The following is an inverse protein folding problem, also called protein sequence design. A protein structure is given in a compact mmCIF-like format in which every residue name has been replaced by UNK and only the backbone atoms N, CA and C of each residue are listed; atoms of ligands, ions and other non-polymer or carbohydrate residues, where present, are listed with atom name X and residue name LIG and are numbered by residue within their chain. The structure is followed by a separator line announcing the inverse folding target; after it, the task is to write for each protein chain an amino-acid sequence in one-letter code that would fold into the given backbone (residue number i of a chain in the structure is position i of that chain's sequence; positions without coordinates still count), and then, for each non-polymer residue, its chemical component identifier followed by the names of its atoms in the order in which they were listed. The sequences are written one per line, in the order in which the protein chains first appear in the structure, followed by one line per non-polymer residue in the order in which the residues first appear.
data_IF_788052475916
#
_entry.id   IF_788052475916
#
_cell.length_a   1.000
_cell.length_b   1.000
_cell.length_c   1.000
_cell.angle_alpha   90.00
_cell.angle_beta   90.00
_cell.angle_gamma   90.00
#
_symmetry.space_group_name_H-M   'P 1'
#
loop_
_entity.id
_entity.type
_entity.pdbx_description
1 polymer ?
#
# COMPACT_ATOMS: atom_id res chain seq x y z
N UNK A 1 21.77 -2.77 2.06
CA UNK A 1 21.15 -1.52 1.21
C UNK A 1 19.88 -1.21 2.40
N UNK A 2 19.93 0.06 1.32
CA UNK A 2 18.62 0.51 2.59
C UNK A 2 17.26 0.10 2.27
N UNK A 3 16.22 -0.33 3.14
CA UNK A 3 14.86 -0.71 2.79
C UNK A 3 14.08 0.58 2.11
N UNK A 4 13.64 0.42 1.00
CA UNK A 4 12.64 0.99 -0.14
C UNK A 4 11.20 1.11 0.70
N UNK A 5 11.03 2.22 1.28
CA UNK A 5 9.37 2.16 1.63
C UNK A 5 8.30 2.70 0.77
N UNK A 6 7.18 2.60 0.94
CA UNK A 6 6.08 3.05 0.54
C UNK A 6 5.83 4.45 -0.16
N UNK A 7 6.21 5.13 0.78
CA UNK A 7 6.13 7.05 0.23
C UNK A 7 7.85 7.22 -0.48
N UNK A 8 9.05 6.26 -0.53
CA UNK A 8 9.96 6.70 -1.72
C UNK A 8 10.08 6.67 -3.09
N UNK A 9 9.51 8.10 -3.62
CA UNK A 9 9.46 8.59 -4.93
C UNK A 9 10.67 8.27 -6.05
N UNK A 10 11.75 8.04 -5.45
CA UNK A 10 13.23 7.69 -6.22
C UNK A 10 12.96 7.45 -7.46
N UNK A 11 12.38 6.32 -7.49
CA UNK A 11 12.09 5.05 -8.62
C UNK A 11 11.04 5.81 -9.57
N UNK A 12 10.66 7.15 -9.32
CA UNK A 12 9.65 7.76 -10.20
C UNK A 12 10.38 8.36 -11.37
N UNK A 13 11.76 8.55 -11.32
CA UNK A 13 12.85 8.51 -12.75
C UNK A 13 12.79 7.65 -13.98
N UNK A 14 12.36 5.80 -13.32
CA UNK A 14 12.80 4.87 -14.23
C UNK A 14 11.11 4.52 -14.74
N UNK A 15 9.58 5.45 -14.48
CA UNK A 15 8.46 5.48 -15.31
C UNK A 15 8.80 5.41 -16.87
N UNK A 16 9.43 6.77 -17.57
CA UNK A 16 9.71 6.57 -18.71
C UNK A 16 10.61 5.36 -19.49
N UNK A 17 11.26 4.93 -18.73
CA UNK A 17 12.55 4.12 -19.27
C UNK A 17 11.25 2.72 -19.23
N UNK A 18 10.89 2.34 -18.44
CA UNK A 18 9.39 1.48 -17.99
C UNK A 18 8.48 1.16 -19.20
N UNK A 19 8.16 2.23 -19.32
CA UNK A 19 7.35 2.51 -20.59
C UNK A 19 7.70 1.91 -22.20
N UNK A 20 8.64 2.68 -22.19
CA UNK A 20 9.81 2.39 -23.46
C UNK A 20 10.10 0.81 -23.69
N UNK A 21 10.57 0.10 -22.13
CA UNK A 21 10.48 -1.29 -22.31
C UNK A 21 9.73 -1.94 -22.97
N UNK A 22 8.03 -1.60 -22.32
CA UNK A 22 7.10 -2.22 -22.39
C UNK A 22 6.64 -1.88 -24.22
N UNK A 23 6.66 -1.01 -24.75
CA UNK A 23 6.72 -0.47 -25.96
C UNK A 23 7.60 -1.46 -26.67
N UNK A 24 9.15 -1.84 -26.40
CA UNK A 24 9.82 -2.44 -27.31
C UNK A 24 9.57 -3.84 -27.36
N UNK A 25 8.53 -4.24 -26.37
CA UNK A 25 8.25 -5.68 -25.84
C UNK A 25 6.88 -5.69 -26.37
N UNK A 26 5.92 -5.05 -27.15
CA UNK A 26 4.82 -4.85 -28.11
C UNK A 26 3.89 -4.89 -27.26
N UNK A 27 4.51 -4.24 -25.19
CA UNK A 27 2.96 -4.45 -24.47
C UNK A 27 3.01 -2.46 -24.42
N UNK A 28 2.15 -2.47 -22.83
CA UNK A 28 2.07 -0.91 -22.79
C UNK A 28 2.05 -1.05 -21.26
N UNK A 29 1.68 0.05 -20.91
CA UNK A 29 1.24 0.31 -19.31
C UNK A 29 -0.22 0.21 -18.75
N UNK A 30 -1.16 0.23 -19.77
CA UNK A 30 -1.96 -0.02 -19.57
C UNK A 30 -2.51 -1.99 -19.77
N UNK A 31 -1.91 -2.36 -20.37
CA UNK A 31 -2.01 -4.09 -20.68
C UNK A 31 -1.09 -4.55 -19.60
N UNK A 32 -0.33 -3.75 -18.70
CA UNK A 32 0.40 -4.67 -17.48
C UNK A 32 -0.51 -4.39 -16.25
N UNK A 33 -1.38 -2.84 -16.70
CA UNK A 33 -2.49 -2.88 -15.48
C UNK A 33 -3.59 -3.76 -15.81
N UNK A 34 -4.29 -3.91 -16.59
CA UNK A 34 -4.80 -4.81 -17.37
C UNK A 34 -4.71 -6.64 -16.79
N UNK A 35 -3.28 -6.90 -16.35
CA UNK A 35 -2.87 -7.90 -16.15
C UNK A 35 -2.93 -8.20 -14.06
N UNK A 36 -2.30 -7.10 -13.90
CA UNK A 36 -2.33 -7.10 -12.23
C UNK A 36 -2.91 -6.53 -11.54
N UNK A 37 -3.39 -5.15 -11.96
CA UNK A 37 -4.85 -4.37 -11.52
C UNK A 37 -3.86 -3.33 -11.03
N UNK A 38 -2.96 -2.92 -11.37
CA UNK A 38 -1.84 -2.14 -9.84
C UNK A 38 -1.57 -0.74 -11.44
N UNK A 39 -1.78 0.61 -11.32
CA UNK A 39 -1.26 1.67 -12.40
C UNK A 39 0.30 1.58 -11.54
N UNK A 40 0.70 1.70 -12.85
CA UNK A 40 2.38 2.07 -12.89
C UNK A 40 2.17 3.36 -12.12
N UNK A 41 3.42 3.45 -11.18
CA UNK A 41 4.29 4.36 -10.22
C UNK A 41 5.39 4.60 -9.48
N UNK A 42 5.58 5.30 -9.12
CA UNK A 42 7.00 5.28 -8.45
C UNK A 42 7.40 5.08 -6.90
N UNK A 43 5.94 4.35 -6.39
CA UNK A 43 6.18 3.92 -5.33
C UNK A 43 6.10 2.09 -4.93
N UNK A 44 5.71 2.17 -6.92
CA UNK A 44 5.32 0.63 -6.90
C UNK A 44 6.92 -0.53 -6.69
N UNK A 45 6.90 -1.66 -6.35
CA UNK A 45 7.77 -2.56 -6.85
C UNK A 45 8.62 -2.71 -7.81
N UNK A 46 7.42 -2.38 -9.23
CA UNK A 46 8.27 -3.05 -10.36
C UNK A 46 9.02 -1.69 -10.54
N UNK A 47 8.49 -0.47 -10.30
CA UNK A 47 9.44 0.95 -10.10
C UNK A 47 11.30 0.43 -9.70
N UNK A 48 10.81 -0.12 -8.27
CA UNK A 48 11.63 -0.28 -6.95
C UNK A 48 12.90 -1.05 -7.67
N UNK A 49 12.18 -2.05 -8.32
CA UNK A 49 13.27 -3.26 -8.57
C UNK A 49 14.11 -2.37 -9.99
N UNK A 50 13.55 -1.89 -11.10
CA UNK A 50 14.18 -1.02 -12.32
C UNK A 50 15.00 -0.27 -11.65
N UNK A 51 14.65 0.32 -10.54
CA UNK A 51 15.58 1.71 -10.06
C UNK A 51 17.06 1.17 -9.29
N UNK A 52 16.84 -0.31 -8.35
CA UNK A 52 17.61 -0.95 -8.01
C UNK A 52 18.90 -1.55 -9.49
N UNK A 53 18.18 -2.18 -10.02
CA UNK A 53 19.29 -2.96 -11.45
C UNK A 53 19.88 -1.57 -11.80
N UNK A 54 19.39 -0.83 -12.08
CA UNK A 54 20.22 0.47 -12.85
C UNK A 54 21.21 0.89 -11.75
N UNK A 55 21.09 1.55 -10.46
CA UNK A 55 21.48 2.17 -9.67
C UNK A 55 22.36 0.94 -8.68
N UNK A 56 22.14 0.30 -8.57
CA UNK A 56 22.99 -0.48 -7.59
C UNK A 56 23.04 -2.24 -8.14
N UNK A 57 23.59 -2.34 -9.19
CA UNK A 57 23.54 -3.63 -10.56
C UNK A 57 24.21 -4.99 -9.51
N UNK A 58 25.05 -4.53 -8.98
CA UNK A 58 25.71 -5.65 -7.75
C UNK A 58 24.90 -6.33 -6.84
N UNK A 59 24.13 -5.14 -6.22
CA UNK A 59 23.02 -5.40 -5.44
C UNK A 59 21.89 -6.22 -5.79
N UNK A 60 21.57 -5.90 -7.11
CA UNK A 60 20.18 -7.05 -7.73
C UNK A 60 21.23 -8.15 -7.87
N UNK A 61 21.93 -8.42 -8.34
CA UNK A 61 22.37 -9.89 -9.10
C UNK A 61 23.06 -10.27 -8.08
N UNK A 62 23.37 -10.21 -6.74
CA UNK A 62 24.25 -10.78 -5.26
C UNK A 62 22.96 -11.19 -4.67
N UNK A 63 21.56 -10.39 -4.88
CA UNK A 63 20.34 -10.63 -3.95
C UNK A 63 20.70 -12.30 -4.41
N UNK A 64 19.62 -13.28 -3.61
CA UNK A 64 19.12 -14.46 -3.35
C UNK A 64 18.32 -14.08 -3.31
N UNK A 65 17.13 -13.61 -2.58
CA UNK A 65 16.35 -13.43 -2.63
C UNK A 65 15.39 -12.14 -2.40
N UNK A 66 14.41 -11.80 -2.92
CA UNK A 66 13.31 -10.22 -3.58
C UNK A 66 12.93 -10.15 -2.33
N UNK A 67 11.82 -10.08 -1.45
CA UNK A 67 10.88 -10.25 -0.41
C UNK A 67 10.30 -8.56 0.37
N UNK A 68 9.58 -8.56 0.89
CA UNK A 68 8.78 -7.56 1.18
C UNK A 68 9.36 -7.50 2.97
N UNK A 69 9.17 -6.69 3.49
CA UNK A 69 9.60 -6.67 5.32
C UNK A 69 8.96 -7.74 6.09
N UNK A 70 7.60 -8.30 5.53
CA UNK A 70 7.00 -9.49 6.00
C UNK A 70 7.71 -10.76 5.66
N UNK A 71 8.15 -11.12 4.45
CA UNK A 71 9.37 -11.55 4.77
C UNK A 71 10.31 -11.70 5.94
N UNK A 72 11.23 -10.76 5.73
CA UNK A 72 12.84 -10.44 6.51
C UNK A 72 11.68 -11.10 7.84
N UNK A 73 10.80 -9.98 8.46
CA UNK A 73 10.28 -10.22 9.86
C UNK A 73 9.99 -11.68 9.93
N UNK A 74 9.21 -12.37 9.39
CA UNK A 74 8.96 -13.53 9.82
C UNK A 74 9.95 -14.65 9.41
N UNK A 75 11.07 -14.32 8.63
CA UNK A 75 12.08 -15.67 8.68
C UNK A 75 12.82 -14.89 9.77
N UNK A 76 13.15 -13.93 10.43
CA UNK A 76 14.01 -13.83 11.54
C UNK A 76 13.17 -14.13 12.78
N UNK A 77 12.00 -14.71 13.06
CA UNK A 77 11.47 -14.86 13.83
C UNK A 77 11.61 -16.53 13.66
N UNK A 78 11.83 -16.88 12.72
CA UNK A 78 12.11 -18.17 12.67
C UNK A 78 10.62 -19.55 11.48
N UNK A 79 10.93 -18.41 10.40
CA UNK A 79 10.01 -19.05 9.41
C UNK A 79 11.46 -20.14 8.73
N UNK A 80 10.84 -21.17 7.83
CA UNK A 80 11.88 -21.80 7.42
C UNK A 80 12.05 -21.39 6.23
N UNK A 81 11.61 -20.38 5.41
CA UNK A 81 12.67 -19.48 3.87
C UNK A 81 11.96 -18.03 4.31
N UNK A 82 12.36 -17.16 3.23
CA UNK A 82 11.90 -15.48 2.81
C UNK A 82 10.46 -16.19 2.08
N UNK A 83 9.41 -15.53 2.94
CA UNK A 83 8.23 -15.75 2.45
C UNK A 83 7.34 -14.76 2.14
N UNK A 84 6.49 -14.15 1.48
CA UNK A 84 5.46 -13.11 1.15
C UNK A 84 4.27 -13.91 0.81
N UNK A 85 3.37 -13.05 1.24
CA UNK A 85 1.81 -13.27 0.75
C UNK A 85 1.16 -11.79 -0.72
N UNK A 86 0.06 -13.01 -1.26
CA UNK A 86 -0.17 -12.36 -2.52
C UNK A 86 -0.58 -10.93 -2.29
N UNK A 87 -1.39 -10.87 -0.77
CA UNK A 87 -2.29 -9.38 -0.68
C UNK A 87 -0.81 -8.27 -0.40
N UNK A 88 0.42 -8.38 -0.30
CA UNK A 88 1.56 -7.25 -0.01
C UNK A 88 2.45 -7.66 -1.55
N UNK A 89 2.25 -8.04 -2.51
CA UNK A 89 3.43 -8.08 -3.57
C UNK A 89 1.61 -8.21 -5.26
N UNK A 90 1.52 -7.43 -5.06
CA UNK A 90 0.28 -7.24 -6.27
C UNK A 90 0.65 -7.15 -7.49
N UNK A 91 1.98 -6.15 -7.66
CA UNK A 91 2.32 -5.82 -8.61
C UNK A 91 3.37 -6.50 -9.45
N UNK A 92 3.45 -7.86 -8.76
CA UNK A 92 3.66 -8.35 -9.93
C UNK A 92 3.11 -9.98 -10.09
N UNK A 93 1.84 -9.78 -10.20
CA UNK A 93 0.86 -10.81 -10.19
C UNK A 93 0.15 -10.50 -11.09
N UNK A 94 -0.38 -11.80 -11.70
CA UNK A 94 -1.34 -11.42 -11.94
C UNK A 94 -2.89 -12.04 -11.18
N UNK A 95 -3.48 -10.89 -11.14
CA UNK A 95 -4.61 -10.46 -10.23
C UNK A 95 -5.38 -11.67 -10.67
N UNK A 96 -5.70 -12.71 -10.60
CA UNK A 96 -6.60 -14.20 -10.79
C UNK A 96 -6.75 -15.13 -9.85
N UNK A 97 -7.08 -16.06 -9.62
CA UNK A 97 -7.43 -17.19 -8.98
C UNK A 97 -6.42 -17.62 -7.68
N UNK A 98 -5.56 -17.62 -8.54
CA UNK A 98 -4.27 -18.47 -8.04
C UNK A 98 -3.54 -18.14 -7.57
N UNK A 99 -3.40 -16.40 -7.63
CA UNK A 99 -2.58 -15.36 -6.75
C UNK A 99 -0.53 -16.07 -6.94
N UNK A 100 -0.46 -16.17 -7.91
CA UNK A 100 0.95 -16.59 -8.38
C UNK A 100 1.74 -15.04 -9.17
N UNK A 101 2.90 -15.09 -9.35
CA UNK A 101 3.49 -14.06 -9.91
C UNK A 101 3.17 -14.23 -11.66
N UNK A 102 3.39 -13.73 -11.87
CA UNK A 102 2.76 -13.86 -13.56
C UNK A 102 4.24 -13.66 -14.19
N UNK A 103 4.71 -14.76 -14.76
CA UNK A 103 6.29 -15.12 -15.84
C UNK A 103 6.22 -13.67 -16.86
N UNK A 104 5.22 -13.17 -17.28
CA UNK A 104 4.82 -12.48 -18.85
C UNK A 104 5.32 -11.51 -17.65
N UNK A 105 4.74 -10.63 -17.04
CA UNK A 105 4.72 -9.58 -16.50
C UNK A 105 6.22 -9.84 -15.82
N UNK A 106 7.14 -10.43 -15.03
CA UNK A 106 8.06 -10.84 -14.76
C UNK A 106 9.21 -10.67 -15.69
N UNK A 107 8.65 -11.04 -17.32
CA UNK A 107 9.94 -11.08 -18.60
C UNK A 107 9.28 -9.60 -19.47
N UNK A 108 8.46 -9.00 -19.44
CA UNK A 108 8.63 -7.74 -19.59
C UNK A 108 8.79 -6.61 -19.28
N UNK A 109 8.91 -7.06 -17.86
CA UNK A 109 10.16 -5.94 -16.71
C UNK A 109 11.40 -6.77 -16.49
N UNK A 110 11.53 -8.00 -17.26
CA UNK A 110 13.26 -8.01 -17.14
C UNK A 110 13.65 -8.45 -15.62
N UNK A 111 12.49 -9.02 -14.49
CA UNK A 111 12.36 -9.43 -13.53
C UNK A 111 12.68 -10.79 -13.38
N UNK A 112 14.01 -11.18 -12.66
CA UNK A 112 14.38 -12.89 -12.56
C UNK A 112 12.96 -13.54 -11.28
N UNK A 113 11.88 -14.16 -12.12
CA UNK A 113 11.24 -14.72 -11.37
C UNK A 113 11.64 -15.39 -10.06
N UNK A 114 12.47 -16.02 -10.59
CA UNK A 114 13.38 -17.07 -9.34
C UNK A 114 14.13 -16.42 -7.61
N UNK A 115 14.15 -15.25 -8.33
CA UNK A 115 14.70 -14.07 -7.51
C UNK A 115 13.24 -13.42 -6.10
N UNK A 116 12.52 -13.85 -6.55
CA UNK A 116 11.59 -13.38 -5.74
C UNK A 116 11.04 -14.19 -4.87
N UNK A 117 10.44 -14.04 -3.94
CA UNK A 117 10.05 -14.90 -2.23
C UNK A 117 8.79 -15.54 -2.79
N UNK A 118 9.07 -16.90 -2.54
CA UNK A 118 7.63 -17.60 -2.55
C UNK A 118 6.61 -17.30 -2.04
N UNK A 119 5.46 -17.25 -2.82
CA UNK A 119 3.99 -16.49 -2.33
C UNK A 119 3.35 -17.68 -0.90
N UNK A 120 3.13 -17.34 -0.22
CA UNK A 120 2.04 -18.28 0.48
C UNK A 120 1.01 -17.59 0.76
N UNK A 121 -0.89 -18.59 0.95
CA UNK A 121 -1.96 -17.99 1.30
C UNK A 121 -1.65 -17.34 3.07
N UNK A 122 -2.32 -16.31 3.07
CA UNK A 122 -2.38 -15.58 4.20
C UNK A 122 -3.12 -16.69 5.77
N UNK A 123 -3.27 -16.88 6.69
CA UNK A 123 -2.83 -18.17 7.57
C UNK A 123 -2.27 -19.17 6.76
N UNK A 124 -1.68 -19.33 6.93
CA UNK A 124 -0.40 -20.52 6.44
C UNK A 124 0.54 -20.51 7.67
N UNK A 125 0.97 -21.91 8.35
CA UNK A 125 1.65 -21.53 9.01
C UNK A 125 3.09 -22.00 8.17
N UNK A 126 4.17 -21.13 8.36
CA UNK A 126 5.55 -21.06 7.20
C UNK A 126 6.45 -21.22 8.32
N UNK A 127 6.65 -21.49 9.48
CA UNK A 127 7.43 -22.10 10.23
C UNK A 127 7.10 -22.18 11.86
N UNK A 128 7.96 -22.05 12.79
CA UNK A 128 7.66 -21.91 14.04
C UNK A 128 8.75 -20.76 15.11
N UNK A 129 8.64 -20.04 16.01
CA UNK A 129 9.22 -19.24 16.92
C UNK A 129 10.71 -20.40 17.24
N UNK A 130 11.71 -19.78 16.71
CA UNK A 130 12.94 -20.53 17.06
C UNK A 130 13.62 -20.30 18.78
N UNK A 131 14.42 -20.98 19.25
CA UNK A 131 14.56 -20.89 20.51
C UNK A 131 15.15 -19.80 20.86
N UNK A 132 16.05 -19.15 20.06
CA UNK A 132 17.24 -17.80 19.96
C UNK A 132 15.63 -16.79 20.26
N UNK A 133 14.99 -16.99 19.31
CA UNK A 133 14.04 -16.02 19.05
C UNK A 133 13.15 -15.73 20.67
N UNK A 134 12.86 -16.72 20.87
CA UNK A 134 11.65 -17.11 22.62
C UNK A 134 13.02 -17.06 23.31
N UNK A 135 14.25 -16.67 23.12
CA UNK A 135 15.20 -16.49 24.63
C UNK A 135 15.18 -14.37 24.32
N UNK A 136 15.55 -13.93 23.30
CA UNK A 136 15.10 -12.71 23.20
C UNK A 136 14.18 -11.72 23.70
N UNK A 137 13.10 -12.93 23.32
CA UNK A 137 11.65 -11.86 23.01
C UNK A 137 10.56 -12.25 24.13
N UNK A 138 11.09 -13.50 24.50
CA UNK A 138 9.95 -13.90 25.73
C UNK A 138 8.69 -15.12 25.33
N UNK A 139 8.53 -15.02 23.82
CA UNK A 139 7.70 -15.95 23.34
C UNK A 139 8.46 -17.62 23.42
N UNK A 140 6.95 -18.27 23.64
CA UNK A 140 7.34 -19.52 23.57
C UNK A 140 7.61 -20.05 22.41
N UNK A 141 9.08 -21.14 22.78
CA UNK A 141 9.81 -21.84 21.44
C UNK A 141 8.93 -22.69 20.85
N UNK A 142 8.72 -22.48 19.28
CA UNK A 142 7.72 -23.58 18.78
C UNK A 142 6.37 -23.03 18.50
N UNK A 143 6.14 -21.65 19.02
CA UNK A 143 4.97 -21.44 18.55
C UNK A 143 4.70 -20.74 17.15
N UNK A 144 3.94 -21.23 15.78
CA UNK A 144 3.57 -21.52 14.89
C UNK A 144 3.79 -19.86 14.00
N UNK A 145 4.58 -19.76 13.23
CA UNK A 145 4.59 -18.10 12.71
C UNK A 145 3.31 -18.61 11.25
N UNK A 146 2.51 -17.58 11.36
CA UNK A 146 1.03 -17.74 10.49
C UNK A 146 1.68 -16.69 9.14
N UNK A 147 1.56 -17.16 8.40
CA UNK A 147 1.60 -15.96 7.08
C UNK A 147 0.94 -15.04 7.39
N UNK A 148 0.90 -13.87 7.55
CA UNK A 148 0.44 -12.32 7.62
C UNK A 148 -0.29 -11.72 6.09
N UNK A 149 -0.74 -10.76 6.18
CA UNK A 149 -1.71 -9.97 5.13
C UNK A 149 -1.26 -8.80 5.08
N UNK A 150 -1.34 -8.14 4.07
CA UNK A 150 -0.85 -6.53 3.74
C UNK A 150 -1.68 -5.86 4.87
N UNK A 151 -1.35 -4.90 5.67
CA UNK A 151 -1.73 -3.87 6.24
C UNK A 151 -3.38 -3.25 5.98
N UNK A 152 -3.86 -2.74 5.07
CA UNK A 152 -4.84 -2.31 4.54
C UNK A 152 -5.92 -3.62 4.20
N UNK A 153 -5.71 -4.74 3.81
CA UNK A 153 -6.05 -6.14 3.71
C UNK A 153 -6.75 -6.63 5.31
N UNK A 154 -5.44 -6.40 6.05
CA UNK A 154 -5.97 -6.83 7.62
C UNK A 154 -6.91 -5.49 8.05
N UNK A 155 -7.19 -4.59 7.97
CA UNK A 155 -7.65 -3.47 8.08
C UNK A 155 -9.64 -3.34 7.97
N UNK A 156 -9.34 -3.93 6.17
CA UNK A 156 -10.65 -4.63 5.64
C UNK A 156 -11.42 -6.10 6.35
N UNK A 157 -10.30 -6.90 7.01
CA UNK A 157 -11.02 -7.73 7.63
C UNK A 157 -11.61 -7.39 8.96
N UNK A 158 -10.54 -6.59 9.71
CA UNK A 158 -10.63 -6.57 10.73
C UNK A 158 -11.98 -5.30 10.89
N UNK A 159 -12.38 -4.26 10.10
CA UNK A 159 -13.67 -3.60 9.84
C UNK A 159 -15.06 -4.58 9.59
N UNK A 160 -14.60 -5.65 9.35
CA UNK A 160 -15.97 -6.48 8.82
C UNK A 160 -16.14 -6.60 7.75
N UNK A 161 -15.47 -5.61 6.61
CA UNK A 161 -15.78 -6.10 4.93
C UNK A 161 -15.31 -7.33 4.80
N UNK A 162 -15.98 -8.49 4.67
CA UNK A 162 -15.83 -9.91 4.38
C UNK A 162 -17.44 -10.46 3.40
N UNK A 163 -17.76 -9.65 2.60
CA UNK A 163 -18.76 -10.01 2.47
C UNK A 163 -19.15 -8.62 0.70
N UNK A 164 -19.31 -9.40 -0.34
CA UNK A 164 -19.79 -8.82 -1.73
C UNK A 164 -20.37 -7.68 -1.04
N UNK A 165 -20.24 -6.35 -2.12
CA UNK A 165 -20.33 -4.85 -1.84
C UNK A 165 -20.60 -4.59 -0.70
N UNK A 166 -19.67 -4.82 0.36
CA UNK A 166 -19.26 -4.35 1.25
C UNK A 166 -18.23 -3.28 1.20
N UNK A 167 -17.64 -1.95 1.41
CA UNK A 167 -16.55 -1.46 1.54
C UNK A 167 -16.26 -0.99 2.46
N UNK A 168 -14.95 -0.48 2.92
CA UNK A 168 -14.68 0.19 3.84
C UNK A 168 -13.65 1.59 3.61
N UNK A 169 -13.85 1.91 4.77
CA UNK A 169 -13.04 3.84 4.57
C UNK A 169 -11.72 3.74 6.06
N UNK A 170 -10.81 4.27 5.39
CA UNK A 170 -9.64 4.18 6.41
C UNK A 170 -9.53 5.65 6.53
N UNK A 171 -9.72 6.44 7.66
CA UNK A 171 -8.90 7.71 7.38
C UNK A 171 -7.51 7.64 8.82
N UNK A 172 -6.32 7.42 8.06
CA UNK A 172 -4.99 7.67 8.87
C UNK A 172 -4.36 8.80 8.00
N UNK A 173 -3.10 9.37 8.11
CA UNK A 173 -2.44 10.20 7.52
C UNK A 173 -2.53 10.67 6.12
N UNK A 174 -2.91 9.00 5.38
CA UNK A 174 -3.69 8.87 4.59
C UNK A 174 -5.56 8.76 3.83
N UNK A 175 -5.74 8.98 3.26
CA UNK A 175 -7.11 8.34 3.31
C UNK A 175 -7.26 7.46 1.94
N UNK A 176 -8.41 6.13 2.98
CA UNK A 176 -8.56 4.88 1.60
C UNK A 176 -10.08 4.65 1.48
N UNK A 177 -10.91 4.31 0.78
CA UNK A 177 -11.61 3.80 0.15
C UNK A 177 -11.43 2.94 -0.44
N UNK A 178 -12.27 1.79 0.10
CA UNK A 178 -12.44 0.47 -1.00
C UNK A 178 -13.74 -0.27 -0.67
N UNK A 179 -13.84 -0.74 -1.95
CA UNK A 179 -15.27 -2.13 -2.50
C UNK A 179 -14.94 -3.43 -2.74
N UNK A 180 -15.52 -3.82 -1.72
CA UNK A 180 -15.00 -5.45 -1.91
C UNK A 180 -15.76 -6.57 -2.84
N UNK A 181 -15.07 -7.11 -3.97
CA UNK A 181 -15.83 -8.34 -4.92
C UNK A 181 -15.29 -9.29 -4.67
N UNK A 182 -16.19 -10.33 -4.92
CA UNK A 182 -15.56 -11.71 -5.39
C UNK A 182 -15.41 -11.98 -6.33
N UNK A 183 -15.57 -10.92 -7.50
CA UNK A 183 -15.60 -11.34 -8.73
C UNK A 183 -14.12 -10.24 -9.16
N UNK A 184 -13.33 -10.32 -9.95
CA UNK A 184 -12.43 -9.79 -10.16
C UNK A 184 -13.01 -8.72 -11.16
N UNK A 185 -12.36 -7.53 -10.48
CA UNK A 185 -12.04 -5.91 -10.82
C UNK A 185 -11.00 -5.64 -11.75
N UNK A 186 -11.86 -4.49 -12.57
CA UNK A 186 -10.59 -4.04 -12.80
C UNK A 186 -11.25 -2.75 -13.56
N UNK A 187 -10.50 -1.35 -13.21
CA UNK A 187 -11.18 -0.14 -13.25
C UNK A 187 -10.89 0.29 -14.53
N UNK A 188 -12.11 0.60 -15.69
CA UNK A 188 -12.07 0.71 -17.13
C UNK A 188 -11.00 2.33 -17.45
N UNK A 189 -10.66 2.84 -16.69
CA UNK A 189 -9.85 4.32 -16.31
C UNK A 189 -8.68 3.80 -16.24
N UNK A 190 -8.45 2.82 -15.50
CA UNK A 190 -7.03 2.44 -14.84
C UNK A 190 -6.52 3.64 -14.10
N UNK A 191 -6.92 3.78 -13.27
CA UNK A 191 -6.63 4.27 -12.05
C UNK A 191 -7.02 4.07 -10.64
N UNK A 192 -7.46 2.99 -10.28
CA UNK A 192 -7.87 2.39 -8.99
C UNK A 192 -6.72 1.33 -8.92
N UNK A 193 -6.56 0.97 -7.58
CA UNK A 193 -5.70 -0.20 -7.35
C UNK A 193 -6.72 -1.05 -7.31
N UNK A 194 -6.26 -2.62 -7.38
CA UNK A 194 -6.81 -3.43 -7.14
C UNK A 194 -6.22 -4.58 -6.81
N UNK A 195 -6.22 -5.24 -5.37
CA UNK A 195 -5.69 -5.65 -4.70
C UNK A 195 -6.19 -7.37 -4.20
N UNK A 196 -5.70 -8.36 -4.02
CA UNK A 196 -5.97 -9.22 -3.73
C UNK A 196 -6.12 -9.38 -1.96
N UNK A 197 -7.75 -10.25 -1.63
CA UNK A 197 -7.82 -10.35 -0.22
C UNK A 197 -7.58 -11.44 0.41
N UNK A 198 -7.92 -11.58 1.91
CA UNK A 198 -7.13 -12.94 2.49
C UNK A 198 -7.85 -14.06 2.27
N UNK A 199 -9.52 -14.06 1.83
CA UNK A 199 -10.27 -14.84 1.45
C UNK A 199 -10.72 -15.62 0.08
N UNK A 200 -9.73 -14.64 -0.83
CA UNK A 200 -9.60 -15.01 -1.82
C UNK A 200 -10.57 -13.96 -3.28
N UNK A 201 -11.07 -13.00 -2.24
CA UNK A 201 -11.63 -11.96 -2.74
C UNK A 201 -10.76 -10.83 -3.70
N UNK A 202 -11.26 -9.88 -4.26
CA UNK A 202 -11.04 -8.48 -4.33
C UNK A 202 -11.17 -7.18 -3.63
N UNK A 203 -10.36 -6.46 -3.62
CA UNK A 203 -10.48 -4.84 -3.23
C UNK A 203 -10.01 -3.99 -4.49
N UNK A 204 -11.20 -2.99 -4.99
CA UNK A 204 -10.89 -2.13 -5.47
C UNK A 204 -10.65 -0.91 -4.70
N UNK A 205 -9.75 0.13 -4.48
CA UNK A 205 -9.31 1.21 -3.69
C UNK A 205 -8.65 2.28 -4.62
N UNK A 206 -9.74 3.61 -4.11
CA UNK A 206 -9.04 4.38 -4.23
C UNK A 206 -7.84 5.25 -3.03
N UNK A 207 -7.00 6.02 -3.32
CA UNK A 207 -6.07 6.32 -2.07
C UNK A 207 -6.14 7.81 -2.43
N UNK A 208 -6.09 8.58 -1.30
CA UNK A 208 -5.61 10.26 -0.98
C UNK A 208 -4.59 10.07 0.23
N UNK A 209 -3.46 10.82 -0.36
CA UNK A 209 -2.38 10.95 -0.12
C UNK A 209 -2.28 11.97 1.61
N UNK A 210 -3.40 12.50 1.35
CA UNK A 210 -3.40 13.36 2.82
C UNK A 210 -4.92 13.11 3.20
N UNK A 211 -5.16 12.83 4.35
CA UNK A 211 -6.25 12.56 4.84
C UNK A 211 -6.44 13.13 6.47
N UNK A 212 -6.20 12.42 7.63
CA UNK A 212 -5.77 12.91 9.16
C UNK A 212 -4.50 13.94 8.57
N UNK A 213 -3.64 13.77 7.75
CA UNK A 213 -2.52 14.67 8.14
C UNK A 213 -3.05 15.97 7.54
N UNK A 214 -3.81 16.15 6.34
CA UNK A 214 -4.51 17.41 6.32
C UNK A 214 -5.30 17.79 7.23
N UNK A 215 -6.04 17.46 7.97
CA UNK A 215 -6.76 18.18 9.53
C UNK A 215 -5.58 18.38 10.32
N UNK A 216 -4.36 17.33 10.66
CA UNK A 216 -3.14 17.90 11.78
C UNK A 216 -2.65 19.06 10.89
N UNK A 217 -2.29 19.42 9.43
CA UNK A 217 -1.82 20.66 8.84
C UNK A 217 -2.56 21.69 9.53
N UNK A 218 -3.57 21.38 9.10
CA UNK A 218 -4.68 22.47 9.34
C UNK A 218 -4.73 22.80 10.53
N UNK A 219 -4.73 22.46 11.76
CA UNK A 219 -4.17 22.76 12.96
C UNK A 219 -3.37 23.08 13.15
N UNK A 220 -2.31 22.52 12.85
CA UNK A 220 -0.68 23.23 13.33
C UNK A 220 -0.23 24.78 12.47
N UNK A 221 -1.54 25.07 11.11
CA UNK A 221 -1.02 26.23 10.73
C UNK A 221 -2.23 27.05 11.07
N UNK A 222 -3.63 26.78 11.11
CA UNK A 222 -4.51 27.89 11.60
C UNK A 222 -4.64 27.69 13.35
N UNK A 223 -4.95 26.83 13.79
CA UNK A 223 -5.53 26.27 15.22
C UNK A 223 -4.39 26.88 16.38
N UNK A 224 -3.83 27.46 16.45
CA UNK A 224 -2.57 27.75 17.40
C UNK A 224 -3.10 28.32 18.65
N UNK A 225 -4.59 29.55 18.91
CA UNK A 225 -5.18 29.40 19.73
C UNK A 225 -6.37 28.44 20.31
N UNK A 226 -6.59 27.59 19.36
CA UNK A 226 -7.33 26.46 19.90
C UNK A 226 -7.10 25.66 20.47
N UNK A 227 -5.17 25.28 19.77
CA UNK A 227 -4.10 24.32 20.87
C UNK A 227 -3.54 24.66 22.04
N UNK A 228 -3.42 25.81 22.08
CA UNK A 228 -3.27 26.21 23.32
C UNK A 228 -4.63 25.98 24.82
N UNK A 229 -5.65 26.66 23.78
CA UNK A 229 -6.42 26.48 24.99
C UNK A 229 -7.16 25.14 25.14
N UNK A 230 -6.94 23.95 24.51
CA UNK A 230 -6.86 22.26 24.44
C UNK A 230 -6.04 22.10 25.83
N UNK A 231 -4.72 22.52 25.67
CA UNK A 231 -3.98 22.13 26.98
C UNK A 231 -4.14 22.87 28.34
N UNK A 232 -4.97 23.86 28.03
CA UNK A 232 -5.39 24.23 29.44
C UNK A 232 -6.46 23.76 29.75
N UNK A 233 -7.29 23.29 29.02
CA UNK A 233 -8.08 22.35 29.69
C UNK A 233 -8.41 21.03 29.86
N UNK A 234 -7.18 20.65 29.05
CA UNK A 234 -6.78 19.09 29.49
C UNK A 234 -7.45 18.25 28.37
N UNK A 235 -8.01 18.51 27.46
CA UNK A 235 -8.66 18.12 26.16
C UNK A 235 -8.11 17.66 24.72
N UNK A 236 -8.61 17.10 23.67
CA UNK A 236 -7.78 16.73 22.68
C UNK A 236 -8.54 18.26 21.62
N UNK A 237 -7.55 19.04 20.81
CA UNK A 237 -7.53 20.10 20.26
C UNK A 237 -8.58 19.66 19.27
N UNK A 238 -8.33 17.87 19.09
CA UNK A 238 -9.09 17.66 17.65
C UNK A 238 -10.96 17.83 18.43
N UNK A 239 -11.00 16.89 19.32
CA UNK A 239 -12.24 17.21 19.38
C UNK A 239 -12.73 18.86 19.95
N UNK A 240 -12.14 19.77 20.22
CA UNK A 240 -12.30 20.98 20.38
C UNK A 240 -12.74 21.54 19.06
N UNK A 241 -12.05 21.44 18.17
CA UNK A 241 -12.30 21.61 16.95
C UNK A 241 -13.54 21.07 16.35
N UNK A 242 -13.73 19.89 16.37
CA UNK A 242 -15.12 19.69 15.98
C UNK A 242 -16.35 19.79 16.50
N UNK A 243 -16.37 20.20 17.82
CA UNK A 243 -17.21 20.53 18.22
C UNK A 243 -17.43 22.22 17.85
N UNK A 244 -16.30 22.89 17.38
CA UNK A 244 -16.23 23.95 16.62
C UNK A 244 -17.13 24.26 15.35
N UNK A 245 -16.68 23.35 15.12
CA UNK A 245 -17.52 23.39 13.61
C UNK A 245 -18.83 22.83 13.52
N UNK A 246 -19.47 21.69 14.46
CA UNK A 246 -20.73 21.49 14.85
C UNK A 246 -21.68 22.30 14.90
N UNK A 247 -20.87 23.37 15.77
CA UNK A 247 -21.54 24.77 16.10
C UNK A 247 -21.68 25.63 15.45
N UNK A 248 -20.76 25.88 14.62
CA UNK A 248 -20.54 27.14 14.08
C UNK A 248 -21.12 27.04 12.33
N UNK A 249 -21.27 25.80 11.73
CA UNK A 249 -21.50 25.46 11.07
C UNK A 249 -22.61 24.79 10.60
N UNK A 250 -23.62 25.01 9.20
CA UNK A 250 -23.98 23.47 8.72
C UNK A 250 -23.89 22.84 7.73
N UNK A 251 -24.31 21.74 8.20
CA UNK A 251 -23.75 20.14 7.47
C UNK A 251 -23.81 20.60 5.79
N UNK A 252 -22.33 20.53 5.52
CA UNK A 252 -22.29 20.94 4.25
C UNK A 252 -21.62 22.19 3.66
N UNK A 253 -20.96 22.67 5.28
CA UNK A 253 -19.87 23.74 4.69
C UNK A 253 -20.03 25.37 4.69
N UNK A 254 -21.74 25.59 4.07
CA UNK A 254 -22.30 26.37 2.84
C UNK A 254 -21.60 26.50 2.18
N UNK A 255 -21.61 25.17 1.36
CA UNK A 255 -20.68 25.32 0.19
C UNK A 255 -19.12 24.94 -0.12
N UNK A 256 -18.59 25.81 1.17
CA UNK A 256 -17.16 25.20 1.47
C UNK A 256 -16.56 23.77 1.19
N UNK A 257 -15.78 23.19 0.18
CA UNK A 257 -14.79 22.31 -0.06
C UNK A 257 -13.34 22.44 -0.17
N UNK A 258 -12.51 21.44 0.58
CA UNK A 258 -11.37 21.39 0.72
C UNK A 258 -10.72 20.13 0.06
N UNK A 259 -10.04 20.53 -1.11
CA UNK A 259 -8.91 19.47 -1.79
C UNK A 259 -7.90 19.29 -0.96
N UNK A 260 -7.89 18.40 -0.51
CA UNK A 260 -6.67 18.05 0.83
C UNK A 260 -4.92 17.59 -0.06
N UNK A 261 -4.95 17.82 -1.41
CA UNK A 261 -3.76 17.50 -2.32
C UNK A 261 -2.68 18.30 -2.01
N UNK A 262 -1.94 18.26 -0.55
CA UNK A 262 -0.83 19.11 -0.17
C UNK A 262 0.38 17.85 -0.30
N UNK A 263 0.65 16.81 -0.94
CA UNK A 263 1.21 15.82 -1.25
C UNK A 263 0.83 15.35 -2.34
N UNK A 264 0.49 15.80 -2.98
CA UNK A 264 -0.19 15.68 -4.59
C UNK A 264 -1.35 14.94 -4.95
N UNK A 265 -1.94 14.54 -5.53
CA UNK A 265 -3.04 13.57 -5.87
C UNK A 265 -2.93 12.00 -6.82
N UNK A 266 -3.25 11.43 -5.79
CA UNK A 266 -2.50 9.35 -6.87
C UNK A 266 -4.33 9.08 -7.48
N UNK A 267 -5.12 9.01 -6.16
CA UNK A 267 -6.25 8.31 -7.14
C UNK A 267 -7.55 9.49 -6.93
N UNK A 268 -8.44 9.22 -7.94
CA UNK A 268 -8.59 8.95 -9.46
C UNK A 268 -7.50 9.18 -10.87
N UNK A 269 -7.06 10.71 -10.05
CA UNK A 269 -5.95 11.12 -11.20
C UNK A 269 -4.74 11.29 -10.32
N UNK A 270 -3.68 10.67 -11.31
CA UNK A 270 -2.44 10.84 -10.68
C UNK A 270 -1.90 12.47 -11.07
N UNK A 271 -1.48 13.23 -9.93
CA UNK A 271 -1.22 14.72 -10.36
C UNK A 271 -0.25 15.06 -9.76
N UNK A 272 1.21 14.88 -9.23
CA UNK A 272 2.07 15.43 -8.08
C UNK A 272 2.14 16.49 -8.04
N UNK A 273 2.14 17.12 -8.53
CA UNK A 273 1.89 19.01 -8.83
C UNK A 273 0.45 19.39 -8.22
N UNK A 274 -0.20 18.62 -8.13
CA UNK A 274 -1.71 19.03 -7.01
C UNK A 274 -1.62 19.44 -5.97
N UNK A 275 -1.82 20.62 -5.39
CA UNK A 275 -1.55 21.17 -4.02
C UNK A 275 -3.40 21.27 -3.42
N UNK A 276 -3.01 21.72 -2.43
CA UNK A 276 -4.36 21.71 -1.25
C UNK A 276 -4.69 22.97 -1.76
N UNK A 277 -6.36 23.20 -1.96
CA UNK A 277 -7.20 24.30 -2.40
C UNK A 277 -8.71 24.42 -1.35
N UNK A 278 -8.73 25.29 -0.95
CA UNK A 278 -10.17 25.22 -0.53
C UNK A 278 -11.06 26.11 -1.98
N UNK A 279 -12.48 26.17 -2.17
CA UNK A 279 -13.05 26.15 -2.99
C UNK A 279 -14.50 26.54 -2.57
#
# INVERSE_FOLDING_TARGET
MPIIIWQDLRSSEMIPEIKKMLEEKGSSAEELYDRCGMPLGGVNPQSNLQWIKRNMPEAYENATTIHTMMGLVTKAFGADDYYDDYTDTPWLQLNGPDFQYDPEICDLLEIDINKLAPLRKPGEVIGAVSEEVAEFTGLTAGTPIIMGVGDQQAGCVGCGCVREGLGYACGGTAGITADKSFKLLRDPSRRCYVLGTPDGAWVMEGVANASGSAFKWFKEEFCNSANETAIGLKESVYDMLTRIADRSSRAGANGLFFLPYLAGAVTPNQNPNARGTYI
#
